data_IF_409090131551
#
_entry.id   IF_409090131551
#
_cell.length_a   1.000
_cell.length_b   1.000
_cell.length_c   1.000
_cell.angle_alpha   90.00
_cell.angle_beta   90.00
_cell.angle_gamma   90.00
#
_symmetry.space_group_name_H-M   'P 1'
#
loop_
_entity.id
_entity.type
_entity.pdbx_description
1 polymer ?
#
# COMPACT_ATOMS: atom_id res chain seq x y z
N UNK A 1 30.08 4.50 13.85
CA UNK A 1 28.84 3.17 14.11
C UNK A 1 27.85 4.11 14.54
N UNK A 2 26.72 3.63 14.23
CA UNK A 2 25.46 3.83 14.67
C UNK A 2 25.28 3.79 16.23
N UNK A 3 24.54 4.90 16.95
CA UNK A 3 24.40 4.66 18.02
C UNK A 3 23.31 3.95 18.83
N UNK A 4 23.30 3.04 19.60
CA UNK A 4 22.83 2.19 20.49
C UNK A 4 21.90 3.00 21.58
N UNK A 5 20.25 2.30 21.14
CA UNK A 5 19.75 3.24 21.78
C UNK A 5 19.09 1.98 23.27
N UNK A 6 19.07 2.29 23.93
CA UNK A 6 18.58 1.49 25.12
C UNK A 6 17.05 1.94 25.31
N UNK A 7 16.41 0.80 26.28
CA UNK A 7 14.59 1.34 26.36
C UNK A 7 14.68 2.38 26.99
N UNK A 8 15.67 2.76 27.89
CA UNK A 8 15.64 3.69 29.28
C UNK A 8 15.94 5.05 27.91
N UNK A 9 16.47 5.23 27.35
CA UNK A 9 16.82 6.26 26.38
C UNK A 9 15.48 6.70 25.18
N UNK A 10 14.71 5.56 24.96
CA UNK A 10 13.98 5.70 24.49
C UNK A 10 12.58 6.06 24.68
N UNK A 11 12.32 5.45 26.02
CA UNK A 11 11.32 5.82 27.04
C UNK A 11 11.32 7.64 27.20
N UNK A 12 12.64 7.42 27.62
CA UNK A 12 13.05 9.50 28.00
C UNK A 12 12.74 10.07 26.67
N UNK A 13 12.44 9.85 25.30
CA UNK A 13 12.39 10.52 23.93
C UNK A 13 10.57 11.17 23.93
N UNK A 14 10.61 12.49 24.76
CA UNK A 14 9.10 13.15 24.61
C UNK A 14 8.09 12.91 23.65
N UNK A 15 6.82 13.10 23.49
CA UNK A 15 5.98 12.74 22.16
C UNK A 15 5.75 14.03 21.81
N UNK A 16 5.40 14.35 20.56
CA UNK A 16 4.63 15.80 20.21
C UNK A 16 3.39 15.80 20.09
N UNK A 17 2.78 17.07 20.30
CA UNK A 17 1.11 17.04 20.40
C UNK A 17 0.53 16.45 19.65
N UNK A 18 0.90 15.14 18.93
CA UNK A 18 0.40 14.17 18.21
C UNK A 18 0.38 12.75 18.14
N UNK A 19 0.86 12.69 19.82
CA UNK A 19 1.15 11.32 20.50
C UNK A 19 2.40 10.36 19.77
N UNK A 20 3.06 11.47 18.68
CA UNK A 20 4.24 10.42 18.03
C UNK A 20 5.97 10.75 18.77
N UNK A 21 6.57 9.81 18.96
CA UNK A 21 8.40 10.13 19.13
C UNK A 21 9.14 10.39 17.73
N UNK A 22 9.68 11.51 17.58
CA UNK A 22 10.53 11.53 16.48
C UNK A 22 11.53 10.76 17.53
N UNK A 23 12.44 10.04 16.77
CA UNK A 23 13.78 9.48 16.51
C UNK A 23 15.06 9.83 16.08
N UNK A 24 15.91 10.29 16.89
CA UNK A 24 17.26 10.34 16.45
C UNK A 24 17.60 8.92 15.62
N UNK A 25 18.78 9.47 14.55
CA UNK A 25 19.38 8.26 13.67
C UNK A 25 20.15 7.17 14.42
N UNK A 26 19.73 6.43 14.64
CA UNK A 26 20.58 5.12 15.62
C UNK A 26 19.60 3.65 15.05
N UNK A 27 20.71 2.87 15.96
CA UNK A 27 20.08 1.43 16.34
C UNK A 27 19.07 1.34 16.96
N UNK A 28 18.31 0.78 17.34
CA UNK A 28 17.55 0.34 18.70
C UNK A 28 16.73 -0.94 18.81
N UNK A 29 18.23 -1.76 18.26
CA UNK A 29 17.86 -3.41 18.25
C UNK A 29 17.16 -3.98 20.25
N UNK A 30 18.06 -2.90 20.91
CA UNK A 30 18.04 -2.64 22.22
C UNK A 30 16.53 -2.67 23.08
N UNK A 31 15.77 -1.96 22.09
CA UNK A 31 14.31 -1.48 22.45
C UNK A 31 13.11 -2.79 22.14
N UNK A 32 12.15 -2.98 23.47
CA UNK A 32 11.67 -3.87 23.16
C UNK A 32 10.52 -3.29 22.01
N UNK A 33 10.45 -3.88 21.02
CA UNK A 33 8.88 -3.77 19.76
C UNK A 33 8.40 -4.50 19.86
N UNK A 34 8.21 -5.37 20.67
CA UNK A 34 7.42 -7.19 20.49
C UNK A 34 8.33 -7.50 19.65
N UNK A 35 9.60 -7.67 19.04
CA UNK A 35 10.30 -8.72 18.58
C UNK A 35 11.80 -8.70 18.77
N UNK A 36 12.16 -9.97 18.84
CA UNK A 36 13.43 -9.90 18.89
C UNK A 36 14.90 -9.67 17.97
N UNK A 37 15.39 -8.52 17.24
CA UNK A 37 15.80 -8.45 15.89
C UNK A 37 16.86 -6.93 16.19
N UNK A 38 17.17 -6.64 15.07
CA UNK A 38 17.42 -5.48 14.37
C UNK A 38 16.48 -4.59 14.26
N UNK A 39 16.47 -3.25 14.67
CA UNK A 39 15.97 -2.03 13.89
C UNK A 39 16.85 -0.67 13.99
N UNK A 40 16.64 -0.29 12.32
CA UNK A 40 17.65 0.83 12.66
C UNK A 40 16.55 2.24 12.23
N UNK A 41 16.68 3.43 12.57
CA UNK A 41 16.10 4.51 11.98
C UNK A 41 16.63 5.05 11.95
N UNK A 42 16.00 5.94 10.48
CA UNK A 42 17.09 7.29 9.86
C UNK A 42 16.65 8.52 11.11
N UNK A 43 17.35 9.47 10.76
CA UNK A 43 16.99 10.34 11.44
C UNK A 43 15.84 11.37 11.17
N UNK A 44 15.20 11.80 12.21
CA UNK A 44 13.74 12.41 12.12
C UNK A 44 12.35 11.61 11.63
N UNK A 45 12.77 10.43 11.64
CA UNK A 45 11.98 9.00 11.75
C UNK A 45 10.70 9.27 13.05
N UNK A 46 9.34 8.99 12.31
CA UNK A 46 8.30 9.32 13.63
C UNK A 46 7.29 7.61 13.45
N UNK A 47 7.71 7.47 14.82
CA UNK A 47 7.01 6.26 15.09
C UNK A 47 5.66 6.54 16.12
N UNK A 48 4.13 5.95 15.50
CA UNK A 48 3.47 5.74 16.64
C UNK A 48 2.81 4.79 17.77
N UNK A 49 2.26 5.13 18.49
CA UNK A 49 1.85 3.95 19.69
C UNK A 49 1.63 2.70 18.99
N UNK A 50 1.90 1.41 19.88
CA UNK A 50 1.46 -0.02 19.43
C UNK A 50 1.79 -0.73 17.91
N UNK A 51 2.75 -0.31 17.53
CA UNK A 51 3.19 -0.64 16.36
C UNK A 51 3.66 -2.01 16.39
N UNK A 52 4.17 -3.09 15.56
CA UNK A 52 4.79 -4.18 15.70
C UNK A 52 5.46 -3.94 14.46
N UNK A 53 7.05 -4.47 14.52
CA UNK A 53 7.92 -4.44 13.91
C UNK A 53 8.11 -5.62 13.96
N UNK A 54 9.06 -6.02 12.30
CA UNK A 54 9.50 -7.26 12.56
C UNK A 54 10.95 -7.42 12.32
N UNK A 55 11.83 -8.48 12.84
CA UNK A 55 12.99 -8.12 12.84
C UNK A 55 13.84 -7.96 11.90
N UNK A 56 14.51 -7.09 12.00
CA UNK A 56 15.75 -6.84 10.51
C UNK A 56 15.07 -6.12 9.58
N UNK A 57 13.67 -4.71 10.36
CA UNK A 57 13.47 -3.90 9.94
C UNK A 57 14.75 -3.02 9.57
N UNK A 58 14.60 -1.88 8.81
CA UNK A 58 15.05 -0.33 8.39
C UNK A 58 14.14 0.34 8.10
N UNK A 59 14.12 1.43 8.48
CA UNK A 59 13.14 2.45 8.08
C UNK A 59 14.61 3.70 8.01
N UNK A 60 14.27 4.39 6.98
CA UNK A 60 14.76 5.65 6.14
C UNK A 60 14.42 7.04 7.16
N UNK A 61 15.25 7.96 6.46
CA UNK A 61 15.14 9.60 7.33
C UNK A 61 13.99 10.25 6.89
N UNK A 62 13.39 10.68 7.88
CA UNK A 62 11.88 11.29 7.66
C UNK A 62 10.57 10.56 7.55
N UNK A 63 10.70 8.94 7.65
CA UNK A 63 9.80 8.02 7.26
C UNK A 63 8.58 8.21 8.94
N UNK A 64 7.56 8.09 8.30
CA UNK A 64 6.40 8.22 9.45
C UNK A 64 5.39 7.19 9.40
N UNK A 65 5.82 6.47 10.67
CA UNK A 65 4.92 5.12 10.74
C UNK A 65 3.56 4.93 12.01
N UNK A 66 2.52 5.10 11.21
CA UNK A 66 1.19 5.05 12.35
C UNK A 66 1.52 4.25 13.01
N UNK A 67 -0.27 4.82 14.09
CA UNK A 67 0.10 3.87 15.41
C UNK A 67 -0.94 2.29 14.82
N UNK A 68 -0.67 1.67 15.27
CA UNK A 68 -1.04 -0.35 14.94
C UNK A 68 -1.16 -0.30 13.59
N UNK A 69 0.27 0.16 13.27
CA UNK A 69 0.51 -0.16 12.04
C UNK A 69 1.76 -1.33 12.08
N UNK A 70 1.93 -2.54 11.06
CA UNK A 70 2.77 -3.72 11.29
C UNK A 70 3.53 -3.94 9.85
N UNK A 71 4.60 -4.06 10.28
CA UNK A 71 6.00 -3.98 9.78
C UNK A 71 6.11 -5.36 9.82
N UNK A 72 6.44 -6.39 8.75
CA UNK A 72 6.97 -7.62 8.60
C UNK A 72 8.62 -7.57 8.73
N UNK A 73 9.28 -8.68 9.07
CA UNK A 73 10.45 -8.94 9.26
C UNK A 73 11.21 -8.81 7.82
N UNK A 74 12.53 -8.17 7.95
CA UNK A 74 12.88 -8.28 6.94
C UNK A 74 12.50 -7.41 5.76
N UNK A 75 11.90 -6.27 6.59
CA UNK A 75 11.33 -5.03 5.63
C UNK A 75 12.25 -3.94 5.30
N UNK A 76 12.73 -3.33 4.26
CA UNK A 76 12.85 -1.58 4.04
C UNK A 76 11.71 -0.63 3.86
N UNK A 77 12.38 -0.17 4.47
CA UNK A 77 11.17 1.39 4.10
C UNK A 77 12.16 2.66 4.13
N UNK A 78 12.07 3.22 2.49
CA UNK A 78 12.79 4.19 2.30
C UNK A 78 12.79 5.48 3.15
N UNK A 79 13.10 6.41 2.41
CA UNK A 79 12.91 7.90 3.29
C UNK A 79 11.63 8.62 2.79
N UNK A 80 11.39 9.34 3.86
CA UNK A 80 9.95 10.13 3.43
C UNK A 80 8.84 9.19 3.45
N UNK A 81 9.10 7.99 3.53
CA UNK A 81 7.69 7.21 3.13
C UNK A 81 6.58 7.53 4.54
N UNK A 82 5.30 7.63 4.22
CA UNK A 82 4.36 7.08 5.52
C UNK A 82 3.72 6.26 4.89
N UNK A 83 3.46 4.97 5.94
CA UNK A 83 2.61 4.42 6.64
C UNK A 83 2.06 4.43 7.41
N UNK A 84 0.25 4.44 6.93
CA UNK A 84 -0.96 4.83 7.44
C UNK A 84 -1.00 4.19 9.09
N UNK A 85 -1.77 4.55 9.84
CA UNK A 85 -2.41 3.38 10.62
C UNK A 85 -3.08 2.58 10.67
N UNK A 86 -2.79 1.72 10.97
CA UNK A 86 -3.13 0.30 11.17
C UNK A 86 -2.66 -0.45 9.87
N UNK A 87 -2.18 0.14 9.00
CA UNK A 87 -1.95 -0.81 7.81
C UNK A 87 -0.41 -1.77 7.98
N UNK A 88 -0.64 -2.75 7.45
CA UNK A 88 -0.44 -4.01 7.40
C UNK A 88 0.70 -4.47 6.33
N UNK A 89 1.81 -4.30 6.43
CA UNK A 89 3.26 -4.66 5.80
C UNK A 89 3.58 -5.71 5.72
N UNK A 90 4.01 -6.89 4.53
CA UNK A 90 4.31 -8.03 4.64
C UNK A 90 5.38 -8.35 5.23
N UNK A 91 6.06 -9.61 5.31
CA UNK A 91 7.24 -9.66 5.42
C UNK A 91 8.17 -9.66 4.06
N UNK A 92 9.70 -9.65 4.39
CA UNK A 92 10.53 -9.10 2.93
C UNK A 92 10.31 -8.07 1.98
N UNK A 93 9.41 -7.15 2.47
CA UNK A 93 9.39 -6.08 1.60
C UNK A 93 9.75 -4.78 1.67
N UNK A 94 9.81 -3.81 0.41
CA UNK A 94 11.21 -3.06 0.27
C UNK A 94 9.55 -1.61 -0.45
N UNK A 95 9.42 -0.98 0.41
CA UNK A 95 9.59 0.06 -0.40
C UNK A 95 9.95 1.49 -0.16
N UNK A 96 10.63 1.61 -1.54
CA UNK A 96 11.43 3.20 -2.00
C UNK A 96 10.76 4.55 -1.27
N UNK A 97 11.44 5.21 -1.19
CA UNK A 97 11.52 6.64 -1.00
C UNK A 97 10.42 7.44 -1.28
N UNK A 98 9.59 8.20 -0.68
CA UNK A 98 8.15 8.66 -1.04
C UNK A 98 6.87 8.82 -1.17
N UNK A 99 7.33 7.12 -0.79
CA UNK A 99 5.72 6.72 -0.71
C UNK A 99 5.07 6.63 0.23
N UNK A 100 3.59 6.70 0.06
CA UNK A 100 2.47 6.57 0.93
C UNK A 100 1.67 5.15 1.02
N UNK A 101 1.30 4.65 2.34
CA UNK A 101 0.39 4.05 2.29
C UNK A 101 -0.25 3.72 3.06
N UNK A 102 -2.01 4.18 2.94
CA UNK A 102 -3.02 4.80 3.65
C UNK A 102 -2.94 3.97 4.82
N UNK A 103 -4.10 4.11 5.69
CA UNK A 103 -4.51 3.43 6.85
C UNK A 103 -5.64 2.31 6.32
N UNK A 104 -5.27 1.17 7.27
CA UNK A 104 -5.45 -0.12 7.09
C UNK A 104 -5.25 -0.35 5.47
N UNK A 105 -4.39 -0.54 5.27
CA UNK A 105 -3.76 -0.72 3.75
C UNK A 105 -3.05 -2.17 4.07
N UNK A 106 -3.34 -3.09 3.48
CA UNK A 106 -2.47 -4.56 3.31
C UNK A 106 -1.40 -4.61 2.00
N UNK A 107 -0.13 -4.60 2.82
CA UNK A 107 0.43 -5.03 1.55
C UNK A 107 0.99 -6.52 2.18
N UNK A 108 1.11 -7.22 0.83
CA UNK A 108 1.49 -8.95 0.79
C UNK A 108 3.21 -8.97 0.95
N UNK A 109 3.49 -10.07 1.11
CA UNK A 109 4.94 -10.53 1.69
C UNK A 109 5.88 -10.39 -0.27
N UNK A 110 6.86 -9.98 0.38
CA UNK A 110 7.82 -10.02 -0.99
C UNK A 110 7.50 -9.35 -1.75
N UNK A 111 6.42 -7.48 -1.30
CA UNK A 111 6.40 -6.98 -2.67
C UNK A 111 7.43 -5.43 -2.66
N UNK A 112 7.68 -5.58 -3.45
CA UNK A 112 8.61 -4.39 -4.22
C UNK A 112 8.18 -2.95 -4.10
N UNK A 113 7.70 -1.92 -3.77
CA UNK A 113 7.41 -0.62 -4.26
C UNK A 113 8.50 0.33 -4.57
N UNK A 114 8.64 0.45 -5.78
CA UNK A 114 9.79 1.08 -6.46
C UNK A 114 9.84 2.72 -5.80
N UNK A 115 10.72 3.79 -5.70
CA UNK A 115 10.51 5.19 -5.24
C UNK A 115 9.47 6.23 -6.16
N UNK A 116 8.67 6.66 -5.29
CA UNK A 116 7.48 7.58 -5.82
C UNK A 116 6.67 6.75 -6.29
N UNK A 117 5.75 5.47 -6.44
CA UNK A 117 4.96 4.53 -6.75
C UNK A 117 3.81 5.04 -6.07
N UNK A 118 2.81 5.16 -6.87
CA UNK A 118 1.28 5.12 -6.80
C UNK A 118 0.58 4.25 -7.19
N UNK A 119 -0.24 3.17 -6.77
CA UNK A 119 -1.74 2.40 -6.79
C UNK A 119 -2.52 3.54 -7.70
N UNK A 120 -2.29 3.21 -9.03
CA UNK A 120 -2.99 4.00 -10.48
C UNK A 120 -3.51 6.04 -9.60
N UNK A 121 -2.37 6.62 -8.87
CA UNK A 121 -2.25 7.64 -9.15
C UNK A 121 -3.39 7.75 -7.75
N UNK A 122 -3.53 7.06 -6.63
CA UNK A 122 -4.66 7.34 -5.95
C UNK A 122 -5.91 7.56 -6.57
N UNK A 123 -5.79 7.36 -8.02
CA UNK A 123 -7.67 7.19 -8.18
C UNK A 123 -8.58 6.29 -7.79
N UNK A 124 -8.37 5.41 -7.15
CA UNK A 124 -8.99 4.17 -6.72
C UNK A 124 -8.66 4.38 -4.80
N UNK A 125 -10.10 4.92 -3.90
CA UNK A 125 -9.77 5.09 -2.77
C UNK A 125 -10.82 3.99 -2.18
N UNK A 126 -10.25 3.45 -0.90
CA UNK A 126 -10.92 2.26 -0.75
C UNK A 126 -11.70 1.42 -1.04
N UNK A 127 -11.04 1.11 -2.19
CA UNK A 127 -11.82 0.37 -2.98
C UNK A 127 -12.42 -0.97 -3.18
N UNK A 128 -12.43 -1.55 -3.59
CA UNK A 128 -12.76 -3.10 -4.07
C UNK A 128 -12.50 -3.84 -5.38
N UNK A 129 -12.14 -4.88 -5.69
CA UNK A 129 -11.68 -5.13 -7.60
C UNK A 129 -11.99 -6.47 -7.51
N UNK A 130 -12.12 -6.56 -8.75
CA UNK A 130 -11.90 -8.08 -9.41
C UNK A 130 -11.22 -8.34 -10.86
N UNK A 131 -10.50 -9.30 -10.85
CA UNK A 131 -9.74 -10.10 -11.83
C UNK A 131 -10.69 -10.57 -12.91
N UNK A 132 -10.37 -10.20 -14.19
CA UNK A 132 -11.13 -11.02 -15.24
C UNK A 132 -9.77 -11.51 -16.12
N UNK A 133 -9.12 -12.51 -16.17
CA UNK A 133 -8.56 -12.98 -17.25
C UNK A 133 -9.03 -13.49 -18.64
N UNK A 134 -7.32 -13.89 -19.69
CA UNK A 134 -8.16 -14.66 -21.13
C UNK A 134 -9.04 -13.95 -21.95
N UNK A 135 -9.19 -12.21 -21.82
CA UNK A 135 -9.11 -11.11 -22.30
C UNK A 135 -8.86 -11.22 -23.47
N UNK A 136 -9.36 -10.17 -24.39
CA UNK A 136 -8.37 -9.22 -25.36
C UNK A 136 -7.31 -9.90 -25.84
N UNK A 137 -6.52 -8.92 -27.26
CA UNK A 137 -5.74 -9.50 -28.39
C UNK A 137 -4.44 -10.53 -27.94
N UNK A 138 -3.76 -10.57 -26.44
CA UNK A 138 -2.80 -10.98 -25.74
C UNK A 138 -3.50 -12.00 -24.59
N UNK A 139 -4.37 -12.03 -24.35
CA UNK A 139 -4.97 -13.18 -23.35
C UNK A 139 -4.63 -13.00 -22.36
N UNK A 140 -4.99 -11.70 -21.53
CA UNK A 140 -3.92 -11.21 -20.33
C UNK A 140 -5.61 -10.93 -19.11
N UNK A 141 -4.61 -10.65 -18.27
CA UNK A 141 -5.47 -10.27 -16.93
C UNK A 141 -5.74 -8.60 -16.92
N UNK A 142 -6.77 -8.34 -16.90
CA UNK A 142 -7.61 -6.77 -16.70
C UNK A 142 -7.81 -6.89 -15.17
N UNK A 143 -8.05 -5.37 -14.50
CA UNK A 143 -8.88 -5.80 -13.01
C UNK A 143 -9.57 -4.70 -12.94
N UNK A 144 -10.68 -4.56 -12.25
CA UNK A 144 -11.81 -3.57 -12.32
C UNK A 144 -11.79 -3.31 -10.99
N UNK A 145 -12.32 -2.11 -10.96
CA UNK A 145 -11.98 -1.47 -9.24
C UNK A 145 -13.61 -0.58 -9.02
N UNK A 146 -14.01 -0.69 -7.91
CA UNK A 146 -14.76 0.54 -7.31
C UNK A 146 -14.57 1.07 -6.66
N UNK A 147 -14.36 2.40 -6.41
CA UNK A 147 -14.26 3.19 -4.93
C UNK A 147 -15.27 3.64 -4.12
N UNK A 148 -14.72 3.94 -3.19
CA UNK A 148 -15.74 4.40 -1.62
C UNK A 148 -17.02 5.25 -2.03
N UNK A 149 -16.75 6.03 -3.11
CA UNK A 149 -17.79 6.72 -4.11
C UNK A 149 -18.96 6.06 -4.98
N UNK A 150 -18.39 4.30 -5.03
CA UNK A 150 -19.15 4.10 -6.20
C UNK A 150 -18.84 4.20 -7.85
N UNK A 151 -17.48 5.18 -7.66
CA UNK A 151 -17.00 5.38 -9.50
C UNK A 151 -16.55 3.96 -9.49
N UNK A 152 -16.54 3.52 -11.34
CA UNK A 152 -15.54 2.37 -11.31
C UNK A 152 -14.46 2.36 -12.40
N UNK A 153 -13.27 2.07 -12.25
CA UNK A 153 -12.07 2.14 -12.69
C UNK A 153 -11.38 0.98 -13.65
N UNK A 154 -10.77 1.02 -14.58
CA UNK A 154 -10.18 -0.42 -14.81
C UNK A 154 -8.46 0.18 -15.33
N UNK A 155 -8.15 -1.17 -14.92
CA UNK A 155 -6.77 -1.14 -15.45
C UNK A 155 -6.62 -2.55 -16.20
N UNK A 156 -5.87 -2.03 -17.54
CA UNK A 156 -6.14 -3.07 -18.42
C UNK A 156 -4.53 -2.46 -19.41
N UNK A 157 -3.43 -3.75 -18.95
CA UNK A 157 -1.92 -3.42 -19.74
C UNK A 157 -1.80 -1.99 -19.40
N UNK A 158 -0.81 -1.21 -19.99
CA UNK A 158 -0.87 0.03 -19.70
C UNK A 158 -1.59 1.10 -19.55
N UNK A 159 -3.01 0.62 -19.52
CA UNK A 159 -4.12 1.67 -19.97
C UNK A 159 -4.75 1.80 -18.08
N UNK A 160 -4.81 2.97 -18.24
CA UNK A 160 -6.09 2.99 -16.61
C UNK A 160 -7.03 4.51 -16.99
N UNK A 161 -8.29 3.78 -16.65
CA UNK A 161 -9.40 5.26 -16.45
C UNK A 161 -10.32 4.88 -16.02
N UNK A 162 -11.35 5.58 -15.87
CA UNK A 162 -12.71 5.01 -15.40
C UNK A 162 -13.24 4.28 -16.96
N UNK A 163 -14.72 3.63 -16.36
CA UNK A 163 -14.81 2.42 -17.02
C UNK A 163 -15.55 2.96 -18.25
N UNK A 164 -16.26 4.33 -18.36
CA UNK A 164 -16.78 4.28 -19.78
C UNK A 164 -16.02 4.86 -20.31
N UNK A 165 -14.73 5.41 -19.69
CA UNK A 165 -13.95 6.04 -21.12
C UNK A 165 -13.46 4.95 -21.98
N UNK A 166 -13.02 3.86 -20.70
CA UNK A 166 -12.10 2.59 -21.05
C UNK A 166 -12.88 1.43 -22.05
N UNK A 167 -14.32 1.33 -21.81
CA UNK A 167 -15.81 1.15 -22.93
C UNK A 167 -15.12 2.06 -24.39
N UNK A 168 -15.50 3.14 -24.29
CA UNK A 168 -15.01 4.23 -25.10
C UNK A 168 -13.59 3.77 -26.18
N UNK A 169 -12.36 3.80 -25.53
CA UNK A 169 -11.52 2.79 -26.07
C UNK A 169 -11.43 1.18 -26.74
N UNK A 170 -11.94 0.75 -25.80
CA UNK A 170 -12.33 -0.53 -26.33
C UNK A 170 -13.27 -0.63 -27.71
N UNK A 171 -14.21 0.23 -27.84
CA UNK A 171 -15.10 0.29 -29.42
C UNK A 171 -14.05 0.72 -30.20
N UNK A 172 -13.24 1.68 -29.98
CA UNK A 172 -12.24 2.31 -30.85
C UNK A 172 -11.12 1.72 -31.36
N UNK A 173 -10.86 0.68 -30.72
CA UNK A 173 -9.45 -0.44 -31.01
C UNK A 173 -10.32 -1.70 -31.58
N UNK A 174 -11.07 -2.10 -30.72
CA UNK A 174 -11.86 -3.52 -31.11
C UNK A 174 -12.81 -3.72 -31.35
N UNK A 175 -13.89 -2.33 -31.89
CA UNK A 175 -15.06 -2.44 -32.41
C UNK A 175 -15.24 -3.43 -33.49
N UNK A 176 -16.43 -4.27 -33.17
CA UNK A 176 -17.30 -5.35 -34.45
C UNK A 176 -16.24 -6.90 -33.84
N UNK A 177 -15.13 -6.57 -33.33
CA UNK A 177 -14.30 -7.78 -32.75
C UNK A 177 -14.66 -8.98 -31.17
N UNK A 178 -13.97 -9.81 -31.64
CA UNK A 178 -14.46 -10.71 -30.43
C UNK A 178 -13.74 -10.12 -28.65
N UNK A 179 -12.68 -9.22 -29.48
CA UNK A 179 -12.16 -8.70 -27.68
C UNK A 179 -12.87 -7.32 -27.33
N UNK A 180 -14.05 -6.61 -28.19
CA UNK A 180 -14.83 -6.30 -28.08
C UNK A 180 -15.59 -6.38 -27.15
N UNK A 181 -16.24 -7.91 -27.30
CA UNK A 181 -17.38 -8.66 -26.51
C UNK A 181 -16.93 -9.06 -25.79
N UNK A 182 -15.63 -9.44 -25.25
CA UNK A 182 -15.00 -9.94 -24.00
C UNK A 182 -14.46 -8.39 -22.94
N UNK A 183 -14.12 -8.02 -23.11
CA UNK A 183 -14.00 -6.25 -22.62
C UNK A 183 -15.39 -5.86 -21.95
N UNK A 184 -16.70 -6.45 -22.62
CA UNK A 184 -17.61 -5.50 -22.63
C UNK A 184 -18.03 -6.44 -21.34
N UNK A 185 -17.96 -7.41 -21.50
CA UNK A 185 -18.87 -9.01 -20.72
C UNK A 185 -18.03 -8.34 -19.45
N UNK A 186 -16.67 -8.56 -19.08
CA UNK A 186 -15.85 -8.02 -17.98
C UNK A 186 -16.33 -6.65 -17.40
N UNK A 187 -16.50 -5.81 -18.48
CA UNK A 187 -17.37 -4.73 -17.45
C UNK A 187 -18.46 -4.69 -17.12
N UNK A 188 -19.43 -5.71 -17.33
CA UNK A 188 -20.86 -5.82 -17.01
C UNK A 188 -20.40 -6.48 -15.78
N UNK A 189 -19.61 -7.79 -15.90
CA UNK A 189 -19.81 -8.76 -14.89
C UNK A 189 -18.87 -7.56 -13.50
N UNK A 190 -18.02 -7.06 -13.67
CA UNK A 190 -17.70 -6.12 -12.75
C UNK A 190 -18.57 -5.03 -12.25
N UNK A 191 -19.55 -4.92 -12.88
CA UNK A 191 -20.74 -4.08 -12.59
C UNK A 191 -21.78 -4.67 -11.88
N UNK A 192 -21.92 -6.03 -11.96
CA UNK A 192 -23.12 -6.83 -11.41
C UNK A 192 -22.18 -7.15 -10.09
N UNK A 193 -20.99 -7.20 -9.50
CA UNK A 193 -20.12 -8.09 -8.13
C UNK A 193 -19.78 -6.59 -7.35
N UNK A 194 -18.89 -5.70 -8.27
CA UNK A 194 -18.15 -4.67 -6.96
C UNK A 194 -19.12 -4.03 -6.02
N UNK A 195 -20.35 -3.36 -6.34
CA UNK A 195 -21.10 -2.93 -5.25
C UNK A 195 -21.63 -3.82 -3.88
N UNK A 196 -21.58 -5.21 -4.72
CA UNK A 196 -21.96 -6.26 -3.34
C UNK A 196 -21.06 -6.24 -2.52
N UNK A 197 -19.56 -6.24 -2.88
CA UNK A 197 -18.70 -6.13 -2.53
C UNK A 197 -17.98 -5.13 -1.51
N UNK A 198 -18.59 -3.87 -2.07
CA UNK A 198 -18.50 -2.72 -1.31
C UNK A 198 -19.04 -2.46 -0.20
N UNK A 199 -20.61 -3.09 -0.07
CA UNK A 199 -21.14 -3.13 0.81
C UNK A 199 -20.97 -4.20 1.95
N UNK A 200 -20.51 -5.34 1.65
CA UNK A 200 -20.19 -6.44 2.65
C UNK A 200 -19.20 -5.75 3.23
N UNK A 201 -17.97 -4.69 2.62
CA UNK A 201 -16.93 -4.30 3.30
C UNK A 201 -16.77 -3.06 4.68
N UNK A 202 -18.30 -3.08 4.14
CA UNK A 202 -18.58 -1.85 5.41
C UNK A 202 -19.59 -2.57 6.82
N UNK A 203 -19.47 -3.99 6.82
CA UNK A 203 -20.53 -4.72 7.87
C UNK A 203 -19.28 -4.86 8.65
#
# INVERSE_FOLDING_TARGET
MLKVYTQEEFDAIERNSDGFKRLPGGDYSEVDFRGEGRYIFGEGSIVGDFKDLGNMTTIGEWATIGEWATIGRWSTIGERVTIGNGAKIGNETKIGDGNTIGKWATIGEFFTYGKNTTFEGGAVKNGRYVKVGQIGSENREAYFFIDENGKFFVRAGCWFSDTEKFIERVKGVHGGTLFEKQYLAACEYARAVLPGMLEEAKK
#
